data_IF_447697275064
#
_entry.id   IF_447697275064
#
_cell.length_a   1.000
_cell.length_b   1.000
_cell.length_c   1.000
_cell.angle_alpha   90.00
_cell.angle_beta   90.00
_cell.angle_gamma   90.00
#
_symmetry.space_group_name_H-M   'P 1'
#
loop_
_entity.id
_entity.type
_entity.pdbx_description
1 polymer ?
#
# COMPACT_ATOMS: atom_id res chain seq x y z
N UNK A 1 5.15 -9.35 -8.50
CA UNK A 1 4.77 -9.48 -7.24
C UNK A 1 3.35 -9.61 -6.74
N UNK A 2 2.76 -10.03 -5.60
CA UNK A 2 1.75 -10.46 -4.70
C UNK A 2 1.25 -9.03 -3.80
N UNK A 3 0.52 -8.81 -3.10
CA UNK A 3 0.20 -8.20 -2.14
C UNK A 3 1.07 -9.01 -1.06
N UNK A 4 0.34 -10.32 -1.18
CA UNK A 4 0.78 -10.62 0.31
C UNK A 4 2.56 -11.20 0.22
N UNK A 5 3.02 -11.39 -0.78
CA UNK A 5 4.44 -11.04 -0.92
C UNK A 5 5.33 -9.82 -0.39
N UNK A 6 4.65 -9.01 -0.94
CA UNK A 6 5.32 -7.90 -0.38
C UNK A 6 5.22 -7.39 1.10
N UNK A 7 4.02 -7.94 1.83
CA UNK A 7 3.85 -7.65 2.81
C UNK A 7 4.58 -8.47 3.69
N UNK A 8 4.64 -9.88 3.65
CA UNK A 8 5.98 -10.56 4.04
C UNK A 8 7.07 -10.38 3.57
N UNK A 9 7.98 -9.47 2.71
CA UNK A 9 9.02 -8.89 2.95
C UNK A 9 9.42 -7.67 3.83
N UNK A 10 7.96 -7.03 3.93
CA UNK A 10 7.99 -5.45 4.75
C UNK A 10 8.05 -6.16 6.03
N UNK A 11 7.36 -7.22 6.51
CA UNK A 11 7.33 -7.99 8.29
C UNK A 11 8.91 -8.48 8.30
N UNK A 12 9.30 -9.02 7.25
CA UNK A 12 10.61 -9.52 7.34
C UNK A 12 11.89 -8.44 7.65
N UNK A 13 11.80 -7.24 7.05
CA UNK A 13 12.43 -6.20 7.53
C UNK A 13 12.34 -5.53 8.53
N UNK A 14 11.30 -6.45 9.68
CA UNK A 14 11.16 -5.29 10.77
C UNK A 14 10.21 -4.60 11.07
N UNK A 15 9.20 -4.02 9.71
CA UNK A 15 8.52 -2.70 9.80
C UNK A 15 7.01 -3.71 10.18
N UNK A 16 6.64 -2.89 11.08
CA UNK A 16 5.46 -2.92 11.90
C UNK A 16 4.40 -2.39 11.40
N UNK A 17 2.90 -3.38 11.39
CA UNK A 17 2.01 -2.68 10.49
C UNK A 17 1.61 -1.20 11.10
N UNK A 18 1.60 -0.67 11.98
CA UNK A 18 1.58 0.95 12.18
C UNK A 18 2.66 1.93 11.39
N UNK A 19 3.67 1.38 10.95
CA UNK A 19 4.77 1.40 10.28
C UNK A 19 4.55 1.57 8.32
N UNK A 20 3.47 0.53 8.37
CA UNK A 20 3.30 0.37 7.13
C UNK A 20 1.94 0.79 6.60
N UNK A 21 1.37 1.72 7.47
CA UNK A 21 -0.22 2.08 7.60
C UNK A 21 0.55 3.70 7.67
N UNK A 22 1.64 4.21 7.98
CA UNK A 22 2.18 5.53 7.90
C UNK A 22 2.73 5.55 6.35
N UNK A 23 3.44 4.56 6.15
CA UNK A 23 4.31 4.60 4.77
C UNK A 23 2.94 4.37 3.86
N UNK A 24 1.91 4.13 3.57
CA UNK A 24 0.63 3.68 2.40
C UNK A 24 -0.21 5.53 2.69
N UNK A 25 0.04 5.53 3.71
CA UNK A 25 -0.53 6.91 4.03
C UNK A 25 0.29 8.41 3.46
N UNK A 26 1.61 8.31 4.12
CA UNK A 26 2.69 9.18 2.91
C UNK A 26 2.80 9.21 1.72
N UNK A 27 2.91 7.56 1.20
CA UNK A 27 3.02 7.30 -0.10
C UNK A 27 1.48 7.63 -1.02
N UNK A 28 0.44 7.88 -0.38
CA UNK A 28 -1.05 8.31 -1.04
C UNK A 28 -0.70 9.82 -1.00
N UNK A 29 0.06 10.21 0.05
CA UNK A 29 -0.21 11.81 0.60
C UNK A 29 0.99 12.64 -0.69
N UNK A 30 2.23 11.59 -1.11
CA UNK A 30 3.36 12.52 -1.47
C UNK A 30 2.98 11.98 -3.52
N UNK A 31 2.61 10.94 -3.47
CA UNK A 31 2.92 10.17 -5.03
C UNK A 31 1.20 9.41 -5.19
N UNK A 32 0.36 10.08 -5.20
CA UNK A 32 -1.02 9.43 -5.35
C UNK A 32 -1.12 8.63 -7.20
N UNK A 33 -0.52 8.98 -7.81
CA UNK A 33 -0.36 8.15 -9.31
C UNK A 33 0.18 7.02 -9.10
N UNK A 34 1.62 7.24 -8.38
CA UNK A 34 2.42 6.23 -8.56
C UNK A 34 2.37 5.04 -7.18
N UNK A 35 1.35 5.52 -6.41
CA UNK A 35 0.96 4.92 -5.32
C UNK A 35 -0.38 3.77 -5.82
N UNK A 36 -1.23 4.03 -6.79
CA UNK A 36 -2.19 3.43 -7.86
C UNK A 36 -1.13 2.70 -8.97
N UNK A 37 -0.17 3.17 -9.32
CA UNK A 37 0.41 2.01 -10.28
C UNK A 37 0.93 0.71 -9.82
N UNK A 38 1.25 1.30 -8.11
CA UNK A 38 2.24 0.29 -7.27
C UNK A 38 1.29 -0.99 -7.27
N UNK A 39 0.18 -0.43 -6.66
CA UNK A 39 -0.95 -1.45 -6.47
C UNK A 39 -1.39 -2.10 -7.53
N UNK A 40 -1.63 -1.51 -8.28
CA UNK A 40 -1.71 -2.52 -9.96
C UNK A 40 -1.00 -3.54 -9.96
N UNK A 41 0.82 -3.12 -9.91
CA UNK A 41 2.10 -3.90 -10.01
C UNK A 41 1.51 -5.22 -9.06
N UNK A 42 1.67 -5.15 -7.87
CA UNK A 42 0.80 -6.05 -6.84
C UNK A 42 -0.28 -6.90 -7.13
N UNK A 43 -0.78 -6.77 -8.67
CA UNK A 43 -1.73 -7.32 -9.04
C UNK A 43 -3.48 -7.28 -8.40
N UNK A 44 -3.47 -6.41 -7.29
CA UNK A 44 -4.79 -6.16 -6.88
C UNK A 44 -5.90 -5.31 -7.74
N UNK A 45 -7.07 -6.22 -6.88
CA UNK A 45 -7.95 -5.75 -8.81
C UNK A 45 -8.64 -4.14 -7.90
N UNK A 46 -8.90 -3.75 -9.13
CA UNK A 46 -9.36 -2.14 -8.82
C UNK A 46 -10.74 -1.60 -8.04
N UNK A 47 -11.38 -2.50 -7.40
CA UNK A 47 -12.47 -2.59 -6.32
C UNK A 47 -11.42 -2.49 -5.38
N UNK A 48 -10.56 -3.38 -4.80
CA UNK A 48 -9.47 -3.04 -3.47
C UNK A 48 -8.62 -2.29 -4.14
N UNK A 49 -8.22 -1.30 -4.59
CA UNK A 49 -7.21 -0.53 -5.20
C UNK A 49 -8.01 0.53 -4.88
N UNK A 50 -9.32 0.89 -4.80
CA UNK A 50 -10.23 1.96 -4.68
C UNK A 50 -10.50 2.22 -2.89
N UNK A 51 -10.55 1.17 -2.32
CA UNK A 51 -10.73 0.65 -1.13
C UNK A 51 -9.41 1.19 -0.11
N UNK A 52 -8.16 0.54 -0.64
CA UNK A 52 -6.88 0.79 0.17
C UNK A 52 -6.38 2.19 -0.25
N UNK A 53 -6.87 2.70 -1.24
CA UNK A 53 -6.52 4.29 -1.42
C UNK A 53 -7.70 4.87 -0.54
N UNK A 54 -8.67 4.69 -0.47
CA UNK A 54 -9.61 5.57 0.28
C UNK A 54 -9.08 5.29 2.07
N UNK A 55 -8.69 4.07 2.10
CA UNK A 55 -8.12 4.16 3.77
C UNK A 55 -7.00 5.04 3.88
N UNK A 56 -6.16 5.11 2.95
CA UNK A 56 -4.93 5.75 3.19
C UNK A 56 -4.94 7.11 2.86
N UNK A 57 -6.29 8.14 2.00
CA UNK A 57 -6.64 9.25 2.60
C UNK A 57 -7.09 9.70 3.70
N UNK A 58 -7.59 8.87 4.93
CA UNK A 58 -8.18 8.81 5.75
C UNK A 58 -7.64 9.26 7.28
N UNK A 59 -6.11 8.40 7.15
CA UNK A 59 -5.10 8.60 8.16
C UNK A 59 -4.42 9.76 7.60
#
# INVERSE_FOLDING_TARGET
MTKDKFVAILRAAGITEDQMHKLHVEFERTDPKEHQGFLEYLGIPPAEITSIRAQSAKG
#
